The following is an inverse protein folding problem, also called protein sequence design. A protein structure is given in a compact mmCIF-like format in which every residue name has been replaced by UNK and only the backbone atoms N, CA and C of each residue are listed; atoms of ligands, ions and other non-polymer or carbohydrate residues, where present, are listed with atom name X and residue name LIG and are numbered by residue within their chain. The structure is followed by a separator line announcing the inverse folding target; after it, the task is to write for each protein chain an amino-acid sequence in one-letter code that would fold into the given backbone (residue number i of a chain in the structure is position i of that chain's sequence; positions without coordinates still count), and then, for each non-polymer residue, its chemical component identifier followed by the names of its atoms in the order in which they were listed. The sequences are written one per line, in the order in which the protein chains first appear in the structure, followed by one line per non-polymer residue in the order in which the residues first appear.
data_IF_656685847106
#
_entry.id   IF_656685847106
#
_cell.length_a   1.000
_cell.length_b   1.000
_cell.length_c   1.000
_cell.angle_alpha   90.00
_cell.angle_beta   90.00
_cell.angle_gamma   90.00
#
_symmetry.space_group_name_H-M   'P 1'
#
loop_
_entity.id
_entity.type
_entity.pdbx_description
1 polymer ?
#
# COMPACT_ATOMS: atom_id res chain seq x y z
N UNK A 1 -7.13 -8.65 -3.47
CA UNK A 1 -7.21 -8.07 -2.31
C UNK A 1 -6.59 -7.45 -1.79
N UNK A 2 -6.97 -5.99 -0.72
CA UNK A 2 -6.28 -4.75 -0.83
C UNK A 2 -6.35 -5.00 1.03
N UNK A 3 -5.73 -3.80 1.69
CA UNK A 3 -5.98 -3.30 2.80
C UNK A 3 -6.68 -2.18 2.88
N UNK A 4 -8.01 -1.91 3.45
CA UNK A 4 -8.81 -0.76 3.08
C UNK A 4 -8.24 0.06 4.76
N UNK A 5 -9.00 1.04 4.40
CA UNK A 5 -8.76 2.13 5.96
C UNK A 5 -8.51 1.70 6.97
N UNK A 6 -9.84 0.90 7.52
CA UNK A 6 -10.21 -0.05 8.94
C UNK A 6 -9.18 -1.58 9.07
N UNK A 7 -7.69 -0.82 9.15
CA UNK A 7 -6.80 -2.01 9.08
C UNK A 7 -6.26 -1.34 9.84
N UNK A 8 -4.84 -2.14 10.61
CA UNK A 8 -3.86 -1.51 10.88
C UNK A 8 -3.12 -0.75 10.05
N UNK A 9 -2.88 -1.79 8.53
CA UNK A 9 -2.05 -1.02 7.72
C UNK A 9 -2.63 0.53 7.48
N UNK A 10 -4.08 0.28 7.25
CA UNK A 10 -4.87 1.96 6.93
C UNK A 10 -4.44 2.57 8.25
N UNK A 11 -4.34 2.45 9.61
CA UNK A 11 -3.82 3.32 11.04
C UNK A 11 -2.75 3.47 10.40
N UNK A 12 -1.55 2.74 10.15
CA UNK A 12 0.01 2.56 10.41
C UNK A 12 0.22 4.03 9.07
N UNK A 13 -0.92 4.20 8.15
CA UNK A 13 -0.80 4.52 6.54
C UNK A 13 -1.05 6.20 7.03
N UNK A 14 -1.98 6.14 7.76
CA UNK A 14 -2.83 7.70 7.97
C UNK A 14 -1.83 8.11 9.38
N UNK A 15 -1.65 7.70 9.93
CA UNK A 15 -0.39 8.36 10.65
C UNK A 15 1.37 8.58 10.28
N UNK A 16 1.54 8.03 8.88
CA UNK A 16 2.54 8.11 8.07
C UNK A 16 2.26 9.13 7.26
N UNK A 17 1.28 10.03 7.10
CA UNK A 17 0.25 10.75 6.20
C UNK A 17 -0.25 10.49 5.61
N UNK A 18 -0.64 9.33 4.90
CA UNK A 18 -1.34 9.21 3.59
C UNK A 18 -2.83 8.78 4.00
N UNK A 19 -3.71 9.10 2.98
CA UNK A 19 -5.06 8.43 3.39
C UNK A 19 -5.06 6.87 2.52
N UNK A 20 -5.45 5.97 3.18
CA UNK A 20 -5.89 4.68 3.48
C UNK A 20 -7.04 4.80 1.89
N UNK A 21 -7.08 3.89 0.65
CA UNK A 21 -7.70 4.27 0.34
C UNK A 21 -8.81 2.66 -0.13
N UNK A 22 -9.83 2.04 -0.17
CA UNK A 22 -10.51 1.30 -0.18
C UNK A 22 -12.11 1.00 0.63
N UNK A 23 -13.13 0.48 0.33
CA UNK A 23 -14.46 0.55 0.45
C UNK A 23 -14.82 -0.34 1.97
N UNK A 24 -14.13 -1.17 2.16
CA UNK A 24 -14.06 -2.01 3.39
C UNK A 24 -12.84 -2.22 4.10
N UNK A 25 -12.46 -3.57 4.84
CA UNK A 25 -11.04 -3.75 6.16
C UNK A 25 -10.47 -4.64 4.53
N UNK A 26 -10.37 -5.20 4.01
CA UNK A 26 -10.54 -6.57 2.72
C UNK A 26 -10.49 -6.41 1.53
N UNK A 27 -10.89 -5.63 0.90
CA UNK A 27 -11.84 -5.46 -0.58
C UNK A 27 -11.00 -6.45 -1.77
N UNK A 28 -11.56 -7.09 -2.41
CA UNK A 28 -11.73 -7.74 -3.40
C UNK A 28 -11.96 -6.65 -4.30
N UNK A 29 -10.95 -5.28 -5.13
CA UNK A 29 -11.25 -5.01 -6.04
C UNK A 29 -11.71 -5.11 -7.71
N UNK A 30 -12.40 -4.34 -7.97
CA UNK A 30 -12.50 -4.87 -9.75
C UNK A 30 -11.68 -3.79 -10.06
N UNK A 31 -11.41 -4.18 -11.21
CA UNK A 31 -10.26 -3.02 -12.60
C UNK A 31 -10.81 -2.09 -12.69
N UNK A 32 -12.27 -1.69 -12.75
CA UNK A 32 -13.16 -0.36 -12.66
C UNK A 32 -12.60 0.26 -11.23
N UNK A 33 -13.03 -0.46 -10.28
CA UNK A 33 -13.32 0.07 -8.89
C UNK A 33 -11.83 0.42 -8.79
N UNK A 34 -10.88 -0.41 -8.67
CA UNK A 34 -8.91 -0.19 -8.91
C UNK A 34 -9.09 1.27 -9.27
N UNK A 35 -9.24 1.58 -10.33
CA UNK A 35 -9.14 2.57 -11.58
C UNK A 35 -9.79 4.04 -11.09
N UNK A 36 -11.45 3.54 -10.12
CA UNK A 36 -11.75 4.89 -9.61
C UNK A 36 -11.41 5.17 -8.45
N UNK A 37 -10.27 4.25 -7.73
CA UNK A 37 -9.93 5.18 -6.51
C UNK A 37 -8.51 6.30 -7.18
N UNK A 38 -8.13 6.00 -8.09
CA UNK A 38 -7.55 6.85 -8.74
C UNK A 38 -5.83 7.44 -7.58
N UNK A 39 -5.41 6.33 -7.28
CA UNK A 39 -4.19 6.33 -6.38
C UNK A 39 -2.82 7.35 -6.66
N UNK A 40 -2.39 7.96 -5.85
CA UNK A 40 -1.37 8.71 -5.89
C UNK A 40 0.16 7.21 -5.66
N UNK A 41 -0.23 6.80 -4.74
CA UNK A 41 0.91 5.70 -3.95
C UNK A 41 0.39 4.51 -3.72
N UNK A 42 1.11 3.68 -4.63
CA UNK A 42 0.41 1.89 -4.36
C UNK A 42 1.94 1.17 -3.62
N UNK A 43 1.55 0.50 -2.64
CA UNK A 43 2.41 -0.26 -2.54
C UNK A 43 2.27 -1.65 -2.33
N UNK A 44 3.01 -2.76 -2.50
CA UNK A 44 3.11 -3.77 -3.32
C UNK A 44 4.00 -4.74 -2.25
N UNK A 45 3.42 -5.39 -1.29
CA UNK A 45 4.47 -5.83 0.31
C UNK A 45 4.96 -7.47 -0.56
N UNK A 46 5.88 -7.64 -0.10
CA UNK A 46 7.04 -8.64 -0.36
C UNK A 46 6.00 -10.18 0.38
N UNK A 47 5.10 -10.01 1.41
CA UNK A 47 4.46 -11.22 2.01
C UNK A 47 3.23 -10.53 2.45
N UNK A 48 2.24 -11.30 2.76
CA UNK A 48 1.92 -12.86 2.20
C UNK A 48 2.17 -13.43 1.02
N UNK A 49 1.73 -12.37 0.03
CA UNK A 49 1.33 -12.74 -1.25
C UNK A 49 3.15 -11.82 -1.37
N UNK A 50 3.83 -12.61 -2.76
CA UNK A 50 4.86 -12.27 -2.92
C UNK A 50 4.47 -11.76 -4.10
N UNK A 51 4.34 -9.80 -4.19
CA UNK A 51 4.54 -8.94 -4.89
C UNK A 51 6.32 -8.99 -5.56
N UNK A 52 6.21 -8.51 -7.20
CA UNK A 52 7.18 -9.11 -7.80
C UNK A 52 7.56 -7.58 -8.87
N UNK A 53 9.24 -7.67 -9.79
CA UNK A 53 8.86 -6.09 -10.28
C UNK A 53 7.66 -6.32 -11.72
N UNK A 54 7.74 -7.93 -11.85
CA UNK A 54 6.74 -8.16 -12.67
C UNK A 54 5.28 -6.67 -12.35
N UNK A 55 4.69 -7.58 -11.26
CA UNK A 55 3.76 -6.79 -10.70
C UNK A 55 3.78 -4.92 -10.53
N UNK A 56 4.52 -4.71 -10.13
CA UNK A 56 5.03 -3.71 -10.21
C UNK A 56 5.35 -2.78 -11.25
N UNK A 57 5.84 -3.31 -12.68
CA UNK A 57 5.53 -2.65 -13.61
C UNK A 57 4.25 -2.83 -14.56
N UNK A 58 3.56 -3.93 -13.92
CA UNK A 58 1.74 -3.69 -14.41
C UNK A 58 0.99 -2.80 -13.98
N UNK A 59 1.39 -2.56 -12.46
CA UNK A 59 0.56 -1.45 -12.52
C UNK A 59 1.57 -0.04 -12.45
N UNK A 60 2.75 0.24 -12.59
CA UNK A 60 3.20 1.50 -13.39
C UNK A 60 2.56 1.78 -14.69
N UNK A 61 2.45 0.55 -15.68
CA UNK A 61 1.48 0.91 -16.73
C UNK A 61 0.52 1.48 -16.82
N UNK A 62 -0.71 0.91 -16.18
CA UNK A 62 -1.89 1.18 -15.20
C UNK A 62 -2.14 2.71 -15.06
N UNK A 63 -1.07 2.79 -13.62
CA UNK A 63 -1.18 4.28 -13.11
C UNK A 63 0.39 4.96 -13.43
N UNK A 64 0.53 5.48 -14.92
CA UNK A 64 1.55 6.25 -15.11
C UNK A 64 2.39 7.61 -14.11
N UNK A 65 1.21 7.89 -13.31
CA UNK A 65 1.51 8.46 -12.19
C UNK A 65 1.50 8.62 -10.76
N UNK A 66 1.19 7.36 -10.14
CA UNK A 66 1.45 6.99 -9.18
C UNK A 66 3.07 6.27 -8.90
N UNK A 67 3.33 6.68 -7.68
CA UNK A 67 4.31 5.93 -7.15
C UNK A 67 4.36 4.74 -6.23
N UNK A 68 5.17 3.49 -7.03
CA UNK A 68 4.66 1.87 -6.97
C UNK A 68 5.95 1.17 -6.63
N UNK A 69 6.01 1.03 -5.43
CA UNK A 69 6.99 0.73 -4.19
C UNK A 69 6.82 -0.85 -3.91
N UNK A 70 7.80 -1.49 -4.15
CA UNK A 70 7.73 -2.88 -3.73
C UNK A 70 8.31 -2.67 -2.29
N UNK A 71 7.85 -3.12 -0.88
CA UNK A 71 7.75 -3.21 0.06
C UNK A 71 8.25 -4.55 0.90
N UNK A 72 8.66 -4.43 2.23
CA UNK A 72 9.12 -5.01 2.71
C UNK A 72 7.81 -5.52 3.63
N UNK A 73 7.08 -6.71 3.48
CA UNK A 73 5.83 -7.18 3.89
C UNK A 73 5.83 -7.22 5.43
N UNK A 74 6.97 -7.49 6.07
CA UNK A 74 7.23 -7.85 7.43
C UNK A 74 6.87 -6.34 7.93
N UNK A 75 7.62 -5.82 7.20
CA UNK A 75 7.91 -4.43 8.17
C UNK A 75 6.65 -3.70 8.21
N UNK A 76 5.43 -4.25 7.05
CA UNK A 76 4.06 -3.49 7.38
C UNK A 76 3.26 -4.19 7.73
N UNK A 77 3.37 -5.64 8.28
CA UNK A 77 2.38 -6.31 8.53
C UNK A 77 2.61 -7.17 10.19
N UNK A 78 3.53 -6.76 10.44
CA UNK A 78 4.67 -7.29 12.30
C UNK A 78 4.05 -6.12 12.87
N UNK A 79 3.19 -6.10 13.59
CA UNK A 79 2.73 -5.29 14.72
C UNK A 79 3.78 -5.38 15.85
N UNK A 80 3.66 -4.71 16.63
CA UNK A 80 4.88 -4.15 17.97
C UNK A 80 6.26 -3.47 17.71
N UNK A 81 7.01 -4.93 17.90
CA UNK A 81 9.08 -3.82 17.78
C UNK A 81 8.98 -3.54 16.63
N UNK A 82 8.24 -3.51 15.64
CA UNK A 82 8.44 -3.12 14.00
C UNK A 82 7.60 -1.50 13.91
N UNK A 83 6.59 -1.56 14.56
CA UNK A 83 5.29 0.03 14.25
C UNK A 83 6.97 1.02 13.82
N UNK A 84 7.24 1.41 14.90
CA UNK A 84 8.54 2.61 14.59
C UNK A 84 9.09 2.28 13.28
N UNK A 85 9.55 1.64 12.63
CA UNK A 85 10.70 1.65 11.61
C UNK A 85 9.57 1.30 10.67
N UNK A 86 8.50 0.84 10.84
CA UNK A 86 7.05 0.83 9.80
C UNK A 86 7.10 2.60 9.65
N UNK A 87 6.67 3.13 10.64
CA UNK A 87 6.25 4.05 10.28
C UNK A 87 7.43 5.04 9.82
N UNK A 88 8.82 4.99 10.07
CA UNK A 88 9.44 5.45 9.23
C UNK A 88 9.61 5.29 7.61
N UNK A 89 9.63 4.00 7.22
CA UNK A 89 9.74 3.80 6.11
C UNK A 89 8.29 4.22 5.78
N UNK A 90 7.19 4.55 5.60
CA UNK A 90 5.88 4.97 5.35
C UNK A 90 6.18 6.45 4.98
N UNK A 91 6.63 7.59 6.18
CA UNK A 91 7.13 8.65 5.62
C UNK A 91 8.02 8.75 4.73
N UNK A 92 8.93 8.23 4.62
CA UNK A 92 9.75 7.82 3.68
C UNK A 92 9.34 7.99 2.03
N UNK A 93 8.17 7.27 1.99
CA UNK A 93 7.52 6.89 1.06
C UNK A 93 6.50 8.02 0.29
N UNK A 94 6.27 9.12 1.00
CA UNK A 94 5.84 10.13 1.01
C UNK A 94 6.50 11.08 -0.66
N UNK A 95 5.68 11.08 -1.39
CA UNK A 95 6.10 12.33 -2.71
C UNK A 95 6.36 13.75 -2.09
N UNK A 96 7.18 13.61 -2.64
CA UNK A 96 7.72 15.60 -2.51
C UNK A 96 7.39 16.72 -3.11
#
# INVERSE_FOLDING_TARGET
MSAGPDTYLGDLLRQGGFTPLGPDRYPVLTEDQLDALAPQVILLPTEPFRFSARHRQELQKRFPKAAVHLVDGQILTWYLSRTEAALDLVRSLRPS
#
